data_IF_876891317578
#
_entry.id   IF_876891317578
#
_cell.length_a   1.000
_cell.length_b   1.000
_cell.length_c   1.000
_cell.angle_alpha   90.00
_cell.angle_beta   90.00
_cell.angle_gamma   90.00
#
_symmetry.space_group_name_H-M   'P 1'
#
loop_
_entity.id
_entity.type
_entity.pdbx_description
1 polymer ?
#
# COMPACT_ATOMS: atom_id res chain seq x y z
N UNK A 1 -50.60 -46.01 -26.40
CA UNK A 1 -49.78 -46.96 -27.15
C UNK A 1 -49.70 -46.44 -28.71
N UNK A 2 -47.82 -46.15 -28.79
CA UNK A 2 -48.08 -45.73 -29.88
C UNK A 2 -48.35 -46.58 -30.97
N UNK A 3 -48.40 -46.12 -32.10
CA UNK A 3 -49.32 -47.13 -33.42
C UNK A 3 -48.00 -47.68 -33.92
N UNK A 4 -46.60 -46.90 -33.92
CA UNK A 4 -45.49 -47.68 -34.86
C UNK A 4 -44.09 -46.77 -34.63
N UNK A 5 -44.22 -45.51 -34.40
CA UNK A 5 -42.66 -44.79 -33.99
C UNK A 5 -43.19 -44.10 -32.72
N UNK A 6 -41.84 -44.21 -32.22
CA UNK A 6 -41.38 -43.32 -31.19
C UNK A 6 -40.19 -42.40 -31.08
N UNK A 7 -40.47 -40.81 -30.85
CA UNK A 7 -39.53 -40.26 -30.93
C UNK A 7 -38.98 -39.27 -29.92
N UNK A 8 -37.95 -38.66 -29.95
CA UNK A 8 -37.27 -38.19 -29.14
C UNK A 8 -36.83 -37.11 -29.75
N UNK A 9 -36.79 -36.10 -28.73
CA UNK A 9 -35.71 -34.66 -29.71
C UNK A 9 -35.47 -33.48 -28.27
N UNK A 10 -34.79 -32.88 -28.62
CA UNK A 10 -34.38 -31.73 -27.81
C UNK A 10 -34.52 -30.51 -28.16
N UNK A 11 -35.26 -29.33 -27.89
CA UNK A 11 -35.54 -28.06 -28.72
C UNK A 11 -34.14 -27.45 -28.42
N UNK A 12 -34.08 -26.18 -29.14
CA UNK A 12 -33.54 -25.23 -28.65
C UNK A 12 -33.01 -24.48 -27.53
N UNK A 13 -34.44 -24.46 -26.49
CA UNK A 13 -34.28 -24.24 -25.10
C UNK A 13 -33.84 -25.20 -24.26
N UNK A 14 -33.22 -26.46 -24.71
CA UNK A 14 -32.88 -27.66 -23.76
C UNK A 14 -34.24 -27.99 -23.15
N UNK A 15 -35.41 -28.05 -23.75
CA UNK A 15 -36.99 -28.91 -23.41
C UNK A 15 -36.84 -30.20 -24.17
N UNK A 16 -36.53 -31.31 -23.44
CA UNK A 16 -36.84 -32.60 -23.98
C UNK A 16 -38.19 -32.74 -24.07
N UNK A 17 -38.93 -33.51 -25.43
CA UNK A 17 -39.30 -34.08 -25.88
C UNK A 17 -39.64 -35.80 -26.52
N UNK A 18 -40.08 -36.09 -25.38
CA UNK A 18 -40.58 -37.48 -25.62
C UNK A 18 -41.97 -37.88 -26.13
N UNK A 19 -42.53 -39.01 -27.30
CA UNK A 19 -43.94 -39.51 -27.68
C UNK A 19 -43.68 -40.35 -29.19
N UNK A 20 -45.31 -40.13 -29.19
CA UNK A 20 -45.76 -41.28 -30.47
C UNK A 20 -45.87 -40.77 -31.49
N UNK A 21 -44.42 -39.92 -31.93
CA UNK A 21 -44.08 -39.16 -33.22
C UNK A 21 -43.24 -39.63 -33.90
N UNK A 22 -43.00 -38.85 -35.32
CA UNK A 22 -41.91 -38.83 -36.03
C UNK A 22 -41.36 -37.45 -35.87
N UNK A 23 -39.80 -37.79 -36.31
CA UNK A 23 -39.12 -36.60 -36.33
C UNK A 23 -39.67 -35.52 -37.28
N UNK A 24 -40.46 -34.50 -37.72
CA UNK A 24 -41.31 -33.26 -37.91
C UNK A 24 -40.63 -32.09 -37.70
N UNK A 25 -40.35 -30.92 -38.24
CA UNK A 25 -40.34 -29.63 -37.98
C UNK A 25 -40.81 -28.91 -36.71
N UNK A 26 -41.89 -29.60 -36.45
CA UNK A 26 -42.67 -28.79 -35.10
C UNK A 26 -41.73 -29.14 -33.78
N UNK A 27 -41.09 -30.63 -34.03
CA UNK A 27 -40.56 -30.91 -33.05
C UNK A 27 -39.09 -30.40 -32.73
N UNK A 28 -38.87 -30.32 -33.59
CA UNK A 28 -36.64 -29.78 -33.96
C UNK A 28 -36.59 -29.82 -35.60
N UNK A 29 -35.17 -28.98 -35.44
CA UNK A 29 -35.01 -29.33 -36.53
C UNK A 29 -34.35 -30.97 -36.97
N UNK A 30 -34.47 -31.31 -37.76
CA UNK A 30 -34.80 -32.92 -38.35
C UNK A 30 -33.94 -33.72 -37.95
N UNK A 31 -32.22 -32.91 -38.18
CA UNK A 31 -30.86 -33.58 -37.74
C UNK A 31 -30.84 -34.13 -36.20
N UNK A 32 -31.95 -33.22 -34.80
CA UNK A 32 -31.99 -33.89 -33.45
C UNK A 32 -32.50 -34.28 -32.97
N UNK A 33 -33.65 -34.92 -33.94
CA UNK A 33 -34.69 -35.87 -33.47
C UNK A 33 -34.04 -37.22 -33.69
N UNK A 34 -34.70 -38.26 -32.69
CA UNK A 34 -34.21 -39.75 -32.73
C UNK A 34 -35.61 -40.34 -32.74
N UNK A 35 -35.82 -41.40 -33.77
CA UNK A 35 -37.02 -42.06 -33.99
C UNK A 35 -36.40 -43.91 -33.54
N UNK A 36 -37.90 -44.72 -33.19
CA UNK A 36 -37.12 -46.20 -32.82
C UNK A 36 -38.73 -46.23 -33.49
N UNK A 37 -38.87 -47.89 -33.65
CA UNK A 37 -39.79 -48.83 -33.78
C UNK A 37 -40.27 -49.63 -32.72
N UNK A 38 -39.51 -49.44 -31.68
CA UNK A 38 -39.16 -50.65 -30.25
C UNK A 38 -39.92 -49.80 -29.18
N UNK A 39 -40.36 -51.27 -27.85
CA UNK A 39 -41.62 -50.22 -26.88
C UNK A 39 -40.06 -49.98 -26.40
N UNK A 40 -40.09 -48.46 -26.03
CA UNK A 40 -39.21 -47.87 -24.89
C UNK A 40 -38.34 -47.11 -24.84
N UNK A 41 -38.22 -46.95 -26.68
CA UNK A 41 -36.98 -46.92 -27.34
C UNK A 41 -36.43 -45.28 -27.14
N UNK A 42 -37.49 -44.53 -27.10
CA UNK A 42 -36.67 -43.10 -26.97
C UNK A 42 -36.26 -42.43 -25.70
N UNK A 43 -35.05 -43.13 -25.67
CA UNK A 43 -34.29 -42.47 -23.97
C UNK A 43 -33.49 -41.71 -24.58
N UNK A 44 -33.56 -40.87 -23.44
CA UNK A 44 -32.97 -39.02 -23.76
C UNK A 44 -32.05 -39.65 -24.01
N UNK A 45 -31.16 -40.31 -23.51
CA UNK A 45 -29.51 -40.92 -24.07
C UNK A 45 -29.71 -40.46 -25.17
N UNK A 46 -30.33 -40.32 -26.04
CA UNK A 46 -30.06 -40.51 -28.15
C UNK A 46 -30.19 -39.04 -28.20
N UNK A 47 -30.24 -38.35 -27.31
CA UNK A 47 -29.82 -36.60 -27.51
C UNK A 47 -28.97 -36.41 -27.34
N UNK A 48 -28.11 -35.66 -28.07
CA UNK A 48 -27.36 -34.61 -27.68
C UNK A 48 -27.88 -33.61 -26.24
N UNK A 49 -26.80 -33.02 -25.23
CA UNK A 49 -26.98 -31.64 -24.67
C UNK A 49 -26.95 -30.48 -25.56
N UNK A 50 -27.53 -29.82 -25.37
CA UNK A 50 -26.73 -28.41 -25.52
C UNK A 50 -26.34 -27.63 -24.47
N UNK A 51 -25.30 -26.62 -24.79
CA UNK A 51 -24.22 -25.82 -24.47
C UNK A 51 -24.33 -24.56 -24.51
N UNK A 52 -23.94 -23.73 -23.80
CA UNK A 52 -23.87 -22.05 -24.27
C UNK A 52 -22.43 -22.35 -25.20
N UNK A 53 -22.11 -21.59 -26.30
CA UNK A 53 -20.52 -21.19 -26.52
C UNK A 53 -20.32 -19.79 -27.26
N UNK A 54 -18.96 -19.13 -26.61
CA UNK A 54 -18.91 -17.73 -27.20
C UNK A 54 -18.07 -17.54 -28.21
N UNK A 55 -18.89 -16.58 -28.81
CA UNK A 55 -18.70 -16.02 -30.47
C UNK A 55 -18.17 -14.98 -30.96
N UNK A 56 -17.47 -14.36 -30.93
CA UNK A 56 -16.71 -13.19 -30.92
C UNK A 56 -17.74 -11.98 -29.75
N UNK A 57 -18.82 -11.25 -30.11
CA UNK A 57 -19.31 -10.84 -29.77
C UNK A 57 -20.54 -10.98 -28.58
N UNK A 58 -20.75 -12.38 -28.68
CA UNK A 58 -21.81 -12.70 -28.74
C UNK A 58 -21.73 -14.29 -28.21
N UNK A 59 -22.40 -14.94 -28.02
CA UNK A 59 -23.04 -16.46 -28.19
C UNK A 59 -23.70 -17.05 -28.97
N UNK A 60 -23.66 -18.85 -29.39
CA UNK A 60 -24.39 -19.61 -30.15
C UNK A 60 -24.63 -20.88 -28.75
N UNK A 61 -25.12 -21.61 -29.48
CA UNK A 61 -25.70 -22.95 -29.05
C UNK A 61 -24.80 -23.97 -29.41
N UNK A 62 -23.92 -25.04 -28.67
CA UNK A 62 -23.49 -25.39 -29.16
C UNK A 62 -23.51 -27.25 -28.97
N UNK A 63 -23.06 -28.32 -29.44
CA UNK A 63 -23.92 -29.90 -28.84
C UNK A 63 -22.78 -30.71 -28.53
N UNK A 64 -22.77 -31.45 -27.42
CA UNK A 64 -22.72 -32.38 -27.07
C UNK A 64 -23.08 -33.97 -26.58
N UNK A 65 -22.54 -35.21 -26.66
CA UNK A 65 -23.11 -36.21 -26.81
C UNK A 65 -24.04 -36.36 -25.21
N UNK A 66 -25.10 -37.31 -25.09
CA UNK A 66 -25.77 -37.01 -23.75
C UNK A 66 -25.21 -36.84 -22.30
N UNK A 67 -23.81 -37.54 -22.53
CA UNK A 67 -23.21 -37.65 -20.97
C UNK A 67 -21.65 -36.45 -21.34
N UNK A 68 -22.03 -35.85 -22.26
CA UNK A 68 -20.87 -34.97 -22.73
C UNK A 68 -20.91 -33.59 -21.27
N UNK A 69 -19.66 -32.87 -21.45
CA UNK A 69 -19.22 -31.18 -20.79
C UNK A 69 -19.57 -30.00 -21.61
N UNK A 70 -20.53 -29.43 -20.87
CA UNK A 70 -20.53 -28.06 -21.04
C UNK A 70 -18.98 -27.07 -20.17
N UNK A 71 -18.64 -26.34 -20.47
CA UNK A 71 -17.63 -25.78 -19.59
C UNK A 71 -18.05 -23.84 -19.56
N UNK A 72 -17.61 -23.02 -18.32
CA UNK A 72 -17.38 -21.56 -18.13
C UNK A 72 -16.41 -21.62 -17.58
N UNK A 73 -15.54 -20.39 -18.38
CA UNK A 73 -13.85 -20.18 -18.16
C UNK A 73 -14.36 -18.40 -17.77
N UNK A 74 -13.16 -17.90 -17.19
CA UNK A 74 -12.64 -16.47 -17.03
C UNK A 74 -11.80 -16.33 -18.25
N UNK A 75 -11.75 -15.48 -19.06
CA UNK A 75 -10.45 -15.03 -20.14
C UNK A 75 -9.64 -14.12 -18.84
N UNK A 76 -8.30 -13.88 -19.59
CA UNK A 76 -6.90 -13.23 -18.95
C UNK A 76 -7.57 -11.84 -18.88
N UNK A 77 -8.85 -11.23 -18.85
CA UNK A 77 -9.48 -10.10 -18.53
C UNK A 77 -10.92 -9.86 -17.58
N UNK A 78 -11.16 -11.27 -16.85
CA UNK A 78 -12.31 -11.76 -16.48
C UNK A 78 -13.74 -12.02 -17.23
N UNK A 79 -13.61 -11.76 -18.59
CA UNK A 79 -15.20 -11.73 -19.07
C UNK A 79 -15.06 -13.23 -19.21
N UNK A 80 -16.39 -13.75 -18.92
CA UNK A 80 -17.31 -15.50 -18.32
C UNK A 80 -17.04 -15.64 -20.24
N UNK A 81 -16.24 -16.83 -20.52
CA UNK A 81 -16.37 -17.32 -21.59
C UNK A 81 -17.44 -18.82 -21.70
N UNK A 82 -17.58 -18.98 -22.70
CA UNK A 82 -18.26 -20.46 -22.71
C UNK A 82 -17.90 -21.46 -23.49
N UNK A 83 -18.16 -22.62 -23.72
CA UNK A 83 -17.85 -23.36 -24.70
C UNK A 83 -18.42 -25.13 -24.43
N UNK A 84 -18.57 -26.33 -25.03
CA UNK A 84 -18.70 -27.24 -25.53
C UNK A 84 -17.46 -28.30 -25.38
N UNK A 85 -17.85 -29.09 -24.23
CA UNK A 85 -16.15 -29.97 -24.43
C UNK A 85 -15.46 -29.61 -22.54
N UNK A 86 -13.95 -29.99 -22.24
CA UNK A 86 -13.43 -29.86 -21.23
C UNK A 86 -12.73 -28.21 -21.05
N UNK A 87 -12.74 -28.00 -20.40
CA UNK A 87 -11.81 -26.89 -19.32
C UNK A 87 -10.41 -26.57 -20.44
N UNK A 88 -10.69 -25.28 -20.91
CA UNK A 88 -9.52 -25.48 -21.44
C UNK A 88 -8.25 -24.61 -20.97
N UNK A 89 -8.40 -24.20 -19.67
CA UNK A 89 -7.74 -23.58 -18.65
C UNK A 89 -7.67 -23.76 -17.27
N UNK A 90 -6.92 -23.64 -16.25
CA UNK A 90 -7.26 -23.81 -14.79
C UNK A 90 -8.29 -22.69 -13.89
N UNK A 91 -9.12 -21.63 -14.69
CA UNK A 91 -10.00 -20.87 -14.30
C UNK A 91 -11.54 -20.78 -14.52
N UNK A 92 -11.26 -22.22 -15.13
CA UNK A 92 -12.70 -23.05 -15.90
C UNK A 92 -13.63 -23.72 -14.95
N UNK A 93 -14.89 -23.80 -15.13
CA UNK A 93 -15.34 -24.93 -14.56
C UNK A 93 -16.37 -25.75 -15.79
N UNK A 94 -16.33 -27.35 -15.22
CA UNK A 94 -17.11 -28.26 -16.11
C UNK A 94 -18.26 -28.35 -15.55
N UNK A 95 -19.26 -28.42 -16.27
CA UNK A 95 -20.65 -28.97 -15.67
C UNK A 95 -21.18 -30.32 -16.94
N UNK A 96 -22.19 -31.05 -16.38
CA UNK A 96 -23.52 -32.12 -17.36
C UNK A 96 -24.58 -31.79 -17.33
N UNK A 97 -25.23 -32.15 -18.18
CA UNK A 97 -26.59 -31.52 -18.24
C UNK A 97 -27.00 -30.10 -19.38
N UNK A 98 -27.64 -29.95 -19.79
CA UNK A 98 -28.42 -29.01 -20.52
C UNK A 98 -28.22 -27.25 -20.22
N UNK A 99 -27.38 -26.65 -20.75
CA UNK A 99 -27.56 -25.03 -21.02
C UNK A 99 -26.64 -25.15 -19.06
N UNK A 100 -26.06 -26.06 -18.62
CA UNK A 100 -25.99 -25.63 -17.25
C UNK A 100 -24.12 -24.95 -16.67
N UNK A 101 -24.32 -24.55 -18.26
CA UNK A 101 -23.07 -23.22 -18.34
C UNK A 101 -23.34 -22.19 -18.55
N UNK A 102 -24.93 -21.71 -17.82
CA UNK A 102 -25.14 -19.87 -17.87
C UNK A 102 -24.16 -19.31 -17.58
N UNK A 103 -23.10 -19.22 -16.99
CA UNK A 103 -22.24 -18.14 -16.27
C UNK A 103 -23.00 -17.55 -15.23
N UNK A 104 -24.07 -17.70 -14.80
CA UNK A 104 -24.98 -17.03 -13.77
C UNK A 104 -23.87 -17.14 -12.43
N UNK A 105 -23.85 -16.03 -11.63
CA UNK A 105 -22.34 -15.78 -10.30
C UNK A 105 -21.11 -17.10 -10.43
N UNK A 106 -20.50 -17.14 -11.89
CA UNK A 106 -19.15 -17.76 -11.79
C UNK A 106 -18.24 -16.88 -10.94
N UNK A 107 -17.94 -17.68 -10.54
CA UNK A 107 -16.65 -17.18 -9.57
C UNK A 107 -15.34 -16.17 -10.19
N UNK A 108 -14.29 -15.97 -9.60
CA UNK A 108 -13.19 -15.54 -10.06
C UNK A 108 -12.40 -16.50 -9.56
N UNK A 109 -10.71 -16.31 -10.06
CA UNK A 109 -9.91 -17.67 -9.44
C UNK A 109 -8.16 -16.98 -9.54
N UNK A 110 -8.16 -17.49 -8.01
CA UNK A 110 -6.45 -16.59 -7.62
C UNK A 110 -6.07 -17.95 -7.78
N UNK A 111 -4.14 -18.16 -7.66
CA UNK A 111 -3.75 -18.85 -6.93
C UNK A 111 -3.81 -19.03 -5.55
N UNK A 112 -3.54 -20.25 -5.33
CA UNK A 112 -3.44 -20.39 -3.20
C UNK A 112 -1.90 -20.17 -3.25
N UNK A 113 -1.43 -20.93 -2.41
CA UNK A 113 -0.23 -20.51 -1.57
C UNK A 113 0.94 -21.14 -1.94
N UNK A 114 0.64 -22.39 -2.72
CA UNK A 114 1.35 -23.68 -3.60
C UNK A 114 1.95 -23.01 -4.69
N UNK A 115 1.22 -21.71 -5.15
CA UNK A 115 1.59 -21.37 -6.58
C UNK A 115 0.65 -22.30 -7.42
N UNK A 116 0.32 -23.33 -7.44
CA UNK A 116 -0.49 -24.24 -8.49
C UNK A 116 -2.35 -24.77 -8.58
N UNK A 117 -2.50 -24.67 -7.53
CA UNK A 117 -3.77 -24.67 -6.73
C UNK A 117 -4.63 -23.82 -6.94
N UNK A 118 -6.14 -23.65 -7.76
CA UNK A 118 -6.58 -22.70 -7.61
C UNK A 118 -7.82 -22.45 -6.65
N UNK A 119 -8.16 -21.15 -5.96
CA UNK A 119 -8.78 -21.26 -5.32
C UNK A 119 -9.97 -20.21 -5.88
N UNK A 120 -11.33 -20.48 -5.69
CA UNK A 120 -12.38 -19.59 -6.41
C UNK A 120 -12.66 -18.49 -5.55
N UNK A 121 -12.70 -17.22 -5.83
CA UNK A 121 -13.15 -16.05 -5.34
C UNK A 121 -14.62 -15.20 -5.71
N UNK A 122 -14.98 -14.74 -4.86
CA UNK A 122 -16.07 -13.42 -4.84
C UNK A 122 -16.18 -12.38 -5.91
N UNK A 123 -14.80 -12.07 -5.48
CA UNK A 123 -14.52 -10.91 -5.87
C UNK A 123 -12.92 -11.04 -7.38
N UNK A 124 -12.70 -10.55 -7.99
CA UNK A 124 -10.98 -10.59 -9.04
C UNK A 124 -10.68 -10.40 -8.53
N UNK A 125 -10.30 -9.50 -7.30
CA UNK A 125 -8.86 -8.86 -6.46
C UNK A 125 -8.06 -10.76 -5.72
N UNK A 126 -6.99 -10.70 -6.53
CA UNK A 126 -6.27 -11.31 -5.76
C UNK A 126 -4.95 -11.29 -5.43
N UNK A 127 -4.32 -11.43 -4.20
CA UNK A 127 -3.10 -11.37 -3.30
C UNK A 127 -1.85 -12.09 -3.33
N UNK A 128 -0.63 -11.88 -3.21
CA UNK A 128 0.11 -12.59 -2.97
C UNK A 128 1.06 -11.48 -1.90
N UNK A 129 1.90 -12.46 -0.62
CA UNK A 129 2.18 -11.22 -0.04
C UNK A 129 3.71 -12.18 0.50
N UNK A 130 4.97 -10.86 0.80
CA UNK A 130 6.35 -11.80 1.32
C UNK A 130 6.48 -12.84 1.96
N UNK A 131 5.58 -12.98 2.72
CA UNK A 131 5.62 -14.60 3.18
C UNK A 131 4.97 -16.01 2.48
N UNK A 132 4.67 -15.25 0.65
CA UNK A 132 4.38 -16.29 -0.06
C UNK A 132 2.82 -17.04 0.09
N UNK A 133 2.18 -16.45 1.29
CA UNK A 133 0.78 -16.61 0.98
C UNK A 133 -0.19 -16.06 -0.01
N UNK A 134 -0.62 -16.37 -0.56
CA UNK A 134 -1.77 -16.25 -1.64
C UNK A 134 -3.37 -16.70 -1.80
N UNK A 135 -4.24 -16.07 -2.41
CA UNK A 135 -5.42 -16.47 -2.58
C UNK A 135 -6.39 -14.89 -2.68
N UNK A 136 -7.54 -15.02 -2.06
CA UNK A 136 -8.59 -14.08 -2.78
C UNK A 136 -8.50 -13.09 -1.40
N UNK A 137 -8.65 -11.87 -1.96
CA UNK A 137 -8.56 -10.34 -1.39
C UNK A 137 -9.36 -10.70 -0.14
N UNK A 138 -8.94 -9.92 0.87
CA UNK A 138 -9.61 -10.35 2.29
C UNK A 138 -9.05 -11.20 3.55
N UNK A 139 -8.55 -12.03 2.45
CA UNK A 139 -8.05 -13.22 3.28
C UNK A 139 -6.67 -12.88 3.73
N UNK A 140 -5.81 -11.65 3.75
CA UNK A 140 -4.29 -11.63 3.65
C UNK A 140 -4.06 -11.10 4.98
N UNK A 141 -3.07 -11.37 5.74
CA UNK A 141 -2.69 -11.01 7.12
C UNK A 141 -2.14 -9.44 6.78
N UNK A 142 -2.69 -8.27 7.35
CA UNK A 142 -2.54 -7.06 7.00
C UNK A 142 -1.37 -6.43 7.49
N UNK A 143 -0.47 -7.48 8.24
CA UNK A 143 0.85 -7.07 9.06
C UNK A 143 2.13 -7.34 7.95
N UNK A 144 1.92 -8.34 6.95
CA UNK A 144 2.68 -9.06 6.36
C UNK A 144 2.43 -7.50 4.22
N UNK A 145 3.42 -7.33 4.14
CA UNK A 145 3.52 -6.65 2.92
C UNK A 145 3.07 -7.75 1.69
N UNK A 146 2.09 -7.19 1.02
CA UNK A 146 1.11 -7.47 -0.42
C UNK A 146 1.10 -6.85 -1.73
N UNK A 147 1.32 -7.79 -3.00
CA UNK A 147 0.72 -7.08 -3.69
C UNK A 147 -0.41 -7.83 -4.24
N UNK A 148 -1.39 -6.70 -4.93
CA UNK A 148 -2.85 -7.52 -5.26
C UNK A 148 -2.99 -6.87 -7.03
N UNK A 149 -3.64 -8.34 -7.72
CA UNK A 149 -3.70 -7.84 -9.15
C UNK A 149 -5.22 -8.29 -9.29
N UNK A 150 -5.75 -8.15 -10.53
CA UNK A 150 -7.04 -8.38 -10.76
C UNK A 150 -7.62 -8.75 -12.11
N UNK A 151 -6.54 -10.14 -12.28
CA UNK A 151 -6.87 -10.93 -13.74
C UNK A 151 -6.79 -12.57 -13.05
N UNK A 152 -7.31 -13.33 -13.75
CA UNK A 152 -7.35 -14.90 -13.22
C UNK A 152 -5.85 -15.11 -13.04
N UNK A 153 -5.59 -15.69 -12.09
CA UNK A 153 -4.35 -16.74 -11.23
C UNK A 153 -3.10 -15.76 -11.12
N UNK A 154 -3.25 -14.28 -11.32
CA UNK A 154 -2.23 -13.14 -11.50
C UNK A 154 -1.32 -13.35 -10.52
N UNK A 155 -1.91 -13.85 -8.98
CA UNK A 155 -0.67 -13.33 -8.28
C UNK A 155 -0.10 -14.83 -8.07
N UNK A 156 1.13 -14.29 -8.88
CA UNK A 156 1.81 -15.37 -8.89
C UNK A 156 3.17 -14.76 -7.97
N UNK A 157 3.99 -15.77 -7.92
CA UNK A 157 5.66 -15.42 -7.59
C UNK A 157 6.54 -14.65 -8.38
N UNK A 158 6.21 -14.38 -9.49
CA UNK A 158 7.02 -13.88 -10.32
C UNK A 158 6.73 -12.18 -10.49
N UNK A 159 5.08 -11.86 -9.83
CA UNK A 159 4.32 -10.52 -9.67
C UNK A 159 5.18 -10.06 -8.39
N UNK A 160 5.21 -11.40 -7.23
CA UNK A 160 5.95 -10.90 -5.98
C UNK A 160 7.46 -10.08 -6.30
N UNK A 161 7.73 -11.09 -6.86
CA UNK A 161 9.88 -10.90 -7.15
C UNK A 161 9.62 -9.32 -8.05
N UNK A 162 8.95 -9.00 -8.65
CA UNK A 162 8.64 -8.11 -9.67
C UNK A 162 8.41 -6.34 -9.23
N UNK A 163 7.42 -6.67 -8.13
CA UNK A 163 7.04 -5.78 -7.25
C UNK A 163 7.99 -5.00 -6.44
N UNK A 164 7.75 -3.69 -6.80
CA UNK A 164 8.55 -2.87 -5.45
C UNK A 164 7.94 -2.57 -4.18
N UNK A 165 9.02 -3.03 -3.45
CA UNK A 165 7.99 -2.64 -1.83
C UNK A 165 8.62 -1.62 -1.02
N UNK A 166 8.01 -0.26 -1.06
CA UNK A 166 8.89 0.86 -0.43
C UNK A 166 8.21 1.48 1.14
N UNK A 167 9.09 1.66 2.11
CA UNK A 167 8.63 2.53 3.28
C UNK A 167 7.32 3.41 2.84
N UNK A 168 6.74 3.15 4.05
CA UNK A 168 5.36 4.39 3.54
C UNK A 168 5.20 5.05 5.10
N UNK A 169 5.71 6.13 5.39
CA UNK A 169 5.44 7.44 6.48
C UNK A 169 4.46 8.30 6.66
N UNK A 170 3.75 8.82 6.70
CA UNK A 170 3.22 9.89 7.00
C UNK A 170 3.72 10.75 8.18
N UNK A 171 3.31 12.27 8.38
CA UNK A 171 3.75 12.91 9.89
C UNK A 171 3.76 12.56 11.12
N UNK A 172 3.04 11.55 11.08
CA UNK A 172 2.62 11.38 12.53
C UNK A 172 2.91 9.96 12.83
N UNK A 173 2.78 9.49 11.74
CA UNK A 173 3.62 7.62 12.35
C UNK A 173 5.23 7.49 12.97
N UNK A 174 5.22 6.79 13.75
CA UNK A 174 6.21 6.30 14.62
C UNK A 174 7.36 5.16 13.99
N UNK A 175 6.30 4.43 12.97
CA UNK A 175 6.91 3.34 12.34
C UNK A 175 6.58 3.46 10.79
N UNK A 176 7.39 3.17 10.04
CA UNK A 176 6.89 2.81 8.17
C UNK A 176 6.16 1.88 8.29
N UNK A 177 5.37 1.64 7.91
CA UNK A 177 3.94 0.56 7.05
C UNK A 177 5.09 0.35 5.52
N UNK A 178 4.90 -0.66 5.32
CA UNK A 178 5.97 -1.38 4.38
C UNK A 178 4.46 -1.41 3.21
N UNK A 179 4.61 -0.81 2.06
CA UNK A 179 3.60 -1.02 0.74
C UNK A 179 4.02 -1.29 -0.32
N UNK A 180 2.80 -2.41 -1.46
CA UNK A 180 3.74 -2.50 -2.94
C UNK A 180 3.32 -1.28 -3.53
N UNK A 181 4.62 -0.91 -4.52
CA UNK A 181 4.93 0.72 -5.44
C UNK A 181 5.06 0.35 -7.16
N UNK A 182 4.20 1.12 -7.51
CA UNK A 182 4.76 1.16 -8.86
C UNK A 182 5.85 0.53 -9.59
N UNK A 183 6.43 2.15 -9.27
CA UNK A 183 7.49 2.44 -10.36
C UNK A 183 9.04 2.35 -9.10
N UNK A 184 8.48 3.14 -8.14
CA UNK A 184 9.75 4.37 -7.39
C UNK A 184 9.57 4.54 -5.64
N UNK A 185 10.25 4.39 -4.90
CA UNK A 185 10.09 4.49 -3.29
C UNK A 185 10.69 6.24 -3.63
N UNK A 186 10.41 7.19 -2.57
CA UNK A 186 11.09 8.42 -2.26
C UNK A 186 10.90 8.66 -0.40
N UNK A 187 11.90 9.06 -0.19
CA UNK A 187 12.15 9.66 1.19
C UNK A 187 11.89 11.46 1.11
N UNK A 188 11.64 12.17 2.29
CA UNK A 188 11.50 13.33 2.16
C UNK A 188 11.96 13.71 3.49
N UNK A 189 11.58 15.23 3.64
CA UNK A 189 11.60 16.17 5.15
C UNK A 189 11.11 17.21 4.48
N UNK A 190 10.01 17.64 4.90
CA UNK A 190 9.75 19.48 4.25
C UNK A 190 10.42 20.23 5.48
N UNK A 191 9.52 21.53 4.99
CA UNK A 191 10.18 22.76 5.68
C UNK A 191 10.63 22.59 7.29
N UNK A 192 9.65 21.98 8.20
CA UNK A 192 9.49 21.38 9.68
C UNK A 192 10.39 20.40 10.06
N UNK A 193 10.69 19.88 8.80
CA UNK A 193 11.64 18.69 9.14
C UNK A 193 11.05 17.24 9.65
N UNK A 194 9.74 17.20 9.21
CA UNK A 194 8.99 16.34 9.27
C UNK A 194 9.16 14.90 8.07
N UNK A 195 9.08 13.97 8.65
CA UNK A 195 9.96 12.70 7.27
C UNK A 195 8.30 12.01 6.93
N UNK A 196 8.61 11.94 5.44
CA UNK A 196 7.74 11.78 4.85
C UNK A 196 8.28 10.28 3.72
N UNK A 197 7.75 8.85 3.59
CA UNK A 197 8.28 7.95 2.83
C UNK A 197 6.98 7.57 1.89
N UNK A 198 7.09 6.92 1.01
CA UNK A 198 6.11 6.11 0.30
C UNK A 198 6.43 6.04 -1.24
N UNK A 199 5.64 6.07 -2.20
CA UNK A 199 5.31 5.87 -3.62
C UNK A 199 5.37 7.51 -4.17
N UNK A 200 5.93 8.06 -4.37
CA UNK A 200 6.29 8.80 -5.33
C UNK A 200 7.63 9.43 -5.81
N UNK A 201 7.63 10.38 -6.75
CA UNK A 201 8.95 10.97 -7.53
C UNK A 201 9.03 12.14 -6.86
N UNK A 202 10.81 12.37 -6.21
CA UNK A 202 11.30 13.61 -5.99
C UNK A 202 10.80 14.50 -7.22
N UNK A 203 10.28 15.21 -7.15
CA UNK A 203 10.48 16.92 -8.12
C UNK A 203 11.67 17.31 -7.69
N UNK A 204 12.67 17.63 -8.81
CA UNK A 204 13.82 18.67 -8.58
C UNK A 204 13.46 19.68 -8.62
N UNK A 205 12.61 20.49 -8.92
CA UNK A 205 11.88 21.55 -8.86
C UNK A 205 11.34 22.08 -7.37
N UNK A 206 10.87 21.07 -7.22
CA UNK A 206 10.18 21.47 -5.24
C UNK A 206 11.12 22.00 -4.32
N UNK A 207 10.86 23.33 -4.58
CA UNK A 207 11.60 23.85 -3.28
C UNK A 207 11.53 23.57 -1.88
N UNK A 208 10.15 22.85 -1.68
CA UNK A 208 9.77 22.15 -0.66
C UNK A 208 10.07 21.86 -0.01
N UNK A 209 11.12 20.68 -0.70
CA UNK A 209 11.49 19.48 -0.71
C UNK A 209 12.99 19.31 -0.25
N UNK A 210 13.58 20.33 -0.05
CA UNK A 210 15.30 20.83 -0.12
C UNK A 210 15.93 19.17 0.55
N UNK A 211 15.45 18.33 1.48
CA UNK A 211 16.33 16.94 0.81
C UNK A 211 15.47 15.81 0.77
N UNK A 212 14.95 15.54 -1.03
CA UNK A 212 14.23 14.17 -1.62
C UNK A 212 15.20 13.94 -2.36
N UNK A 213 14.74 12.59 -1.96
CA UNK A 213 15.38 11.43 -2.54
C UNK A 213 14.81 10.01 -3.09
N UNK A 214 14.90 9.51 -4.24
CA UNK A 214 13.78 8.53 -4.77
C UNK A 214 14.74 7.33 -5.36
N UNK A 215 14.75 6.30 -4.97
CA UNK A 215 15.38 4.96 -5.43
C UNK A 215 14.32 3.78 -5.94
N UNK A 216 14.60 2.64 -6.68
CA UNK A 216 14.08 1.52 -7.26
C UNK A 216 14.43 0.40 -7.10
N UNK A 217 14.89 0.08 -5.86
CA UNK A 217 14.98 -0.81 -4.85
C UNK A 217 14.37 -1.37 -3.26
N UNK A 218 13.78 -2.72 -2.84
CA UNK A 218 13.21 -2.56 -2.30
C UNK A 218 13.13 -2.31 -0.74
N UNK A 219 12.72 -1.62 -0.07
CA UNK A 219 13.12 -0.90 0.80
C UNK A 219 14.15 0.33 1.01
N UNK A 220 14.32 1.12 0.09
CA UNK A 220 15.73 1.63 -0.41
C UNK A 220 15.40 3.39 0.36
N UNK A 221 14.05 3.78 0.09
CA UNK A 221 13.13 4.90 0.95
C UNK A 221 13.72 5.27 2.54
N UNK A 222 14.94 4.63 2.82
CA UNK A 222 15.26 5.27 4.23
C UNK A 222 15.61 6.34 4.49
N UNK A 223 15.05 6.19 5.89
CA UNK A 223 15.25 7.73 6.42
C UNK A 223 16.75 8.52 6.29
N UNK A 224 18.02 7.69 5.99
CA UNK A 224 19.02 7.98 6.62
C UNK A 224 19.54 8.53 5.26
N UNK A 225 18.72 8.97 4.14
CA UNK A 225 19.02 9.11 2.61
C UNK A 225 18.57 10.68 2.89
N UNK A 226 18.00 11.43 3.91
CA UNK A 226 17.69 12.43 4.15
C UNK A 226 18.36 13.44 5.27
N UNK A 227 18.73 14.81 4.87
CA UNK A 227 19.59 15.67 6.05
C UNK A 227 18.53 15.71 7.33
N UNK A 228 19.09 15.60 8.54
CA UNK A 228 18.51 16.37 9.73
C UNK A 228 18.72 17.71 9.40
N UNK A 229 17.48 18.22 10.08
CA UNK A 229 17.68 20.33 10.46
C UNK A 229 18.14 20.29 11.74
N UNK A 230 18.55 21.35 11.95
CA UNK A 230 19.15 21.96 13.09
C UNK A 230 18.67 23.37 13.32
N UNK A 231 18.22 24.13 14.45
CA UNK A 231 17.86 25.49 14.55
C UNK A 231 18.89 25.98 14.06
N UNK A 232 18.75 27.35 13.63
CA UNK A 232 19.72 28.76 13.64
C UNK A 232 19.24 29.31 14.48
N UNK A 233 20.35 30.47 14.98
CA UNK A 233 20.47 31.46 16.02
C UNK A 233 19.31 32.57 15.90
N UNK A 234 19.13 32.52 13.94
CA UNK A 234 17.78 33.37 13.55
C UNK A 234 16.30 32.89 13.50
N UNK A 235 16.67 32.00 14.29
CA UNK A 235 15.02 31.21 14.09
C UNK A 235 14.52 29.96 12.74
N UNK A 236 15.86 30.59 11.95
CA UNK A 236 15.77 29.67 10.56
C UNK A 236 16.44 27.75 10.79
N UNK A 237 16.08 27.24 9.49
CA UNK A 237 16.84 26.16 9.98
C UNK A 237 18.13 25.71 9.11
N UNK A 238 19.28 25.08 9.23
CA UNK A 238 20.19 24.52 8.57
C UNK A 238 19.98 23.23 8.08
N UNK A 239 20.75 22.57 7.53
CA UNK A 239 20.61 21.31 6.78
C UNK A 239 21.53 20.65 7.13
N UNK A 240 22.06 19.56 7.75
CA UNK A 240 22.95 18.86 8.00
C UNK A 240 22.84 17.17 7.62
N UNK A 241 24.00 16.40 7.58
CA UNK A 241 24.11 15.07 7.09
C UNK A 241 23.59 14.44 8.34
N UNK A 242 22.74 13.25 8.28
CA UNK A 242 22.48 12.41 9.38
C UNK A 242 23.27 12.05 10.46
N UNK A 243 24.66 11.98 10.20
CA UNK A 243 25.71 11.66 11.46
C UNK A 243 26.25 12.47 11.32
N UNK A 244 26.23 14.22 11.24
CA UNK A 244 26.81 15.34 11.42
C UNK A 244 25.84 16.18 12.53
N UNK A 245 26.75 16.79 14.01
CA UNK A 245 25.88 17.06 14.71
C UNK A 245 24.95 18.64 14.85
N UNK A 246 23.93 18.77 15.42
CA UNK A 246 23.91 20.36 15.49
C UNK A 246 24.33 20.66 16.95
N UNK A 247 24.63 22.08 16.94
CA UNK A 247 24.81 22.76 18.14
C UNK A 247 23.84 23.88 18.76
N UNK A 248 24.07 23.93 20.31
CA UNK A 248 24.50 25.45 20.95
C UNK A 248 25.22 25.69 21.74
N UNK A 249 25.79 26.99 21.43
CA UNK A 249 26.92 27.22 22.24
C UNK A 249 26.35 28.96 22.62
N UNK A 250 27.26 28.99 23.64
CA UNK A 250 27.20 30.85 24.39
C UNK A 250 28.23 31.72 23.19
N UNK A 251 27.69 32.87 23.34
CA UNK A 251 28.51 33.70 22.92
C UNK A 251 29.39 33.81 23.66
N UNK A 252 30.61 34.36 23.49
CA UNK A 252 31.44 35.45 24.45
C UNK A 252 30.93 36.58 25.24
N UNK A 253 30.70 37.47 24.00
CA UNK A 253 30.43 38.47 24.72
C UNK A 253 28.62 39.51 24.68
N UNK A 254 27.83 37.75 24.52
CA UNK A 254 26.19 38.21 24.85
C UNK A 254 25.82 37.16 25.88
N UNK A 255 25.91 37.38 27.00
CA UNK A 255 25.19 36.62 27.86
C UNK A 255 23.71 36.37 27.69
N UNK A 256 22.68 37.07 27.34
CA UNK A 256 21.36 37.32 26.79
C UNK A 256 20.83 36.40 25.82
N UNK A 257 22.17 35.48 24.85
CA UNK A 257 21.57 34.81 23.99
C UNK A 257 22.83 33.32 23.77
N UNK A 258 21.97 32.66 23.35
CA UNK A 258 22.47 31.05 22.97
C UNK A 258 22.79 31.54 21.72
N UNK A 259 23.86 30.87 20.92
CA UNK A 259 23.86 30.50 18.83
C UNK A 259 23.10 29.23 18.96
N UNK A 260 22.79 28.70 17.89
CA UNK A 260 22.63 27.28 17.24
C UNK A 260 22.90 27.07 15.92
N UNK A 261 22.99 26.24 15.52
CA UNK A 261 23.51 25.89 14.32
C UNK A 261 24.01 24.22 13.72
N UNK A 262 24.08 24.08 12.70
CA UNK A 262 24.23 22.69 12.14
C UNK A 262 25.75 22.55 12.23
N UNK A 263 26.60 21.51 12.16
CA UNK A 263 27.86 21.09 12.27
C UNK A 263 28.53 20.83 14.10
N UNK A 264 29.64 20.30 13.80
CA UNK A 264 30.37 20.38 15.63
C UNK A 264 30.48 22.19 15.69
N UNK A 265 30.22 21.57 17.08
CA UNK A 265 31.57 23.28 17.74
C UNK A 265 33.18 23.56 16.70
N UNK A 266 32.92 24.33 16.09
CA UNK A 266 34.14 24.48 15.57
C UNK A 266 35.75 25.11 16.32
N UNK A 267 35.15 25.65 17.50
CA UNK A 267 36.86 25.80 18.02
C UNK A 267 35.89 25.73 19.98
N UNK A 268 36.09 24.81 20.22
CA UNK A 268 35.95 24.44 22.22
C UNK A 268 35.30 25.64 22.73
N UNK A 269 34.78 27.00 22.27
CA UNK A 269 33.59 27.16 23.63
C UNK A 269 33.17 26.41 24.89
N UNK A 270 34.37 26.53 26.55
CA UNK A 270 33.94 26.04 27.21
C UNK A 270 32.25 25.58 27.38
N UNK A 271 31.71 26.09 26.57
CA UNK A 271 30.38 26.57 26.29
C UNK A 271 29.45 26.08 25.00
N UNK A 272 29.99 24.98 24.31
CA UNK A 272 29.50 24.11 23.49
C UNK A 272 29.01 22.92 23.62
N UNK A 273 27.50 22.64 22.76
CA UNK A 273 27.27 21.62 23.02
C UNK A 273 26.25 20.93 22.08
N UNK A 274 26.55 19.79 21.70
CA UNK A 274 26.34 18.89 20.71
C UNK A 274 25.35 18.33 20.80
N UNK A 275 24.16 17.82 20.27
CA UNK A 275 23.65 16.87 20.13
C UNK A 275 23.30 16.24 18.50
N UNK A 276 22.61 15.64 18.32
CA UNK A 276 22.55 14.14 16.79
C UNK A 276 20.72 14.16 16.82
N UNK A 277 20.38 14.26 15.85
CA UNK A 277 18.72 14.39 15.58
C UNK A 277 18.13 15.44 15.13
N UNK A 278 17.27 15.33 14.44
CA UNK A 278 16.39 16.40 13.49
C UNK A 278 16.18 17.57 14.63
N UNK A 279 15.91 18.55 14.60
CA UNK A 279 16.11 20.02 15.31
C UNK A 279 16.35 19.70 17.18
N UNK A 280 17.14 19.04 16.87
CA UNK A 280 17.61 18.47 18.51
C UNK A 280 18.37 19.75 19.26
N UNK A 281 18.97 20.90 18.36
CA UNK A 281 19.14 21.78 19.21
C UNK A 281 18.11 22.97 19.75
N UNK A 282 17.01 22.45 20.48
CA UNK A 282 16.09 23.29 20.99
C UNK A 282 16.82 24.24 21.66
N UNK A 283 15.90 24.96 22.39
CA UNK A 283 14.99 25.80 23.65
C UNK A 283 15.33 25.11 24.95
N UNK A 284 14.93 23.91 24.73
CA UNK A 284 14.91 22.73 25.94
C UNK A 284 16.42 22.24 26.10
N UNK A 285 17.00 22.08 24.94
CA UNK A 285 18.49 21.27 25.33
C UNK A 285 19.08 22.44 25.39
N UNK A 286 19.37 23.64 24.88
CA UNK A 286 19.80 24.71 25.52
C UNK A 286 19.85 25.44 27.02
N UNK A 287 18.40 25.40 27.17
CA UNK A 287 18.56 25.39 28.90
C UNK A 287 18.98 24.57 30.07
N UNK A 288 18.75 22.82 28.84
CA UNK A 288 19.51 21.91 29.64
C UNK A 288 20.80 21.71 30.20
N UNK A 289 21.80 22.79 29.11
CA UNK A 289 23.00 22.48 28.95
C UNK A 289 24.28 24.17 29.55
N UNK A 290 22.89 24.63 29.12
CA UNK A 290 23.24 26.01 29.82
C UNK A 290 22.88 26.02 30.98
N UNK A 291 23.66 27.52 32.20
CA UNK A 291 22.95 27.59 33.19
C UNK A 291 22.16 28.55 32.79
N UNK A 292 20.94 29.10 33.21
CA UNK A 292 19.97 29.51 33.13
C UNK A 292 19.80 31.42 34.10
N UNK A 293 19.62 32.07 34.22
CA UNK A 293 18.54 33.43 34.90
C UNK A 293 17.62 33.47 34.68
N UNK A 294 16.40 33.50 35.30
CA UNK A 294 15.16 33.84 35.07
C UNK A 294 15.34 35.68 35.34
N UNK A 295 14.55 36.55 34.39
CA UNK A 295 13.82 38.19 34.98
C UNK A 295 12.95 37.95 35.63
N UNK A 296 13.14 38.99 36.01
CA UNK A 296 12.25 39.28 37.55
C UNK A 296 10.69 38.85 37.29
N UNK A 297 10.20 39.49 35.69
CA UNK A 297 9.05 39.12 35.54
C UNK A 297 8.60 37.50 34.81
N UNK A 298 9.64 36.51 34.46
CA UNK A 298 9.95 35.66 34.21
C UNK A 298 9.81 35.52 32.50
N UNK A 299 9.78 36.56 31.91
CA UNK A 299 10.03 36.66 30.12
C UNK A 299 11.01 36.30 29.71
N UNK A 300 12.25 36.59 30.52
CA UNK A 300 13.61 36.65 29.89
C UNK A 300 14.29 35.45 30.23
N UNK A 301 14.94 34.66 30.03
CA UNK A 301 15.92 33.59 29.99
C UNK A 301 17.56 34.39 29.30
N UNK A 302 18.64 34.57 31.13
CA UNK A 302 19.48 34.88 30.04
C UNK A 302 21.02 33.53 30.67
N UNK A 303 21.36 33.35 29.67
CA UNK A 303 22.51 32.39 30.04
C UNK A 303 23.82 32.20 30.24
N UNK A 304 24.37 31.95 31.02
CA UNK A 304 24.96 31.99 32.12
C UNK A 304 26.30 31.32 31.65
N UNK A 305 27.50 31.76 31.77
CA UNK A 305 28.90 30.96 32.00
C UNK A 305 28.73 29.77 32.61
N UNK A 306 29.26 28.71 32.16
CA UNK A 306 29.46 27.50 33.14
C UNK A 306 30.18 27.43 34.93
N UNK A 307 30.94 28.49 34.65
CA UNK A 307 31.61 28.76 36.20
C UNK A 307 30.64 29.50 36.85
N UNK A 308 29.89 30.23 36.32
CA UNK A 308 28.58 30.64 37.48
C UNK A 308 27.60 30.01 37.65
N UNK A 309 27.35 29.73 38.85
CA UNK A 309 26.20 29.03 39.06
C UNK A 309 25.49 29.68 40.16
N UNK A 310 25.43 30.99 40.34
CA UNK A 310 24.62 31.80 40.66
C UNK A 310 24.02 33.50 40.00
N UNK A 311 22.65 33.42 40.16
CA UNK A 311 22.32 35.23 40.00
C UNK A 311 22.22 35.72 41.05
N UNK A 312 22.29 36.90 40.32
CA UNK A 312 21.75 38.37 40.99
C UNK A 312 20.48 38.91 39.81
N UNK A 313 19.88 39.70 41.07
CA UNK A 313 18.86 40.84 40.49
C UNK A 313 19.04 41.89 40.69
N UNK A 314 19.00 43.01 40.27
CA UNK A 314 19.06 44.07 40.70
C UNK A 314 18.23 45.07 40.26
N UNK A 315 17.07 46.16 40.44
CA UNK A 315 16.63 47.64 40.70
C UNK A 315 16.81 48.78 40.32
N UNK A 316 17.04 49.20 38.71
CA UNK A 316 17.03 50.40 38.70
C UNK A 316 15.68 50.69 37.26
N UNK A 317 15.00 51.17 38.28
CA UNK A 317 13.70 51.69 37.54
C UNK A 317 12.89 50.32 37.46
N UNK A 318 13.51 49.49 36.70
CA UNK A 318 12.89 48.02 36.18
C UNK A 318 14.00 47.43 37.09
N UNK A 319 13.32 46.00 37.19
CA UNK A 319 13.83 45.16 37.72
C UNK A 319 14.63 44.51 36.80
N UNK A 320 16.11 44.02 36.49
CA UNK A 320 17.05 42.79 35.68
C UNK A 320 17.21 42.09 36.49
N UNK A 321 17.97 41.13 36.15
CA UNK A 321 18.95 39.83 36.55
C UNK A 321 20.08 39.80 35.42
N UNK A 322 20.93 39.04 36.12
CA UNK A 322 22.18 38.36 35.26
C UNK A 322 23.08 37.47 36.42
N UNK A 323 23.76 37.25 35.61
CA UNK A 323 24.97 36.27 35.73
C UNK A 323 25.89 36.42 36.68
N UNK A 324 26.10 35.69 38.08
CA UNK A 324 27.22 35.73 38.92
C UNK A 324 26.57 36.97 40.20
N UNK A 325 27.62 37.31 41.06
CA UNK A 325 26.99 38.21 42.21
C UNK A 325 27.46 39.43 41.42
N UNK A 326 26.35 39.97 42.53
CA UNK A 326 26.06 41.56 42.10
C UNK A 326 27.06 42.24 42.28
N UNK A 327 27.17 42.78 41.53
CA UNK A 327 28.63 44.18 40.67
C UNK A 327 28.92 44.86 42.14
N UNK A 328 29.67 44.63 42.91
CA UNK A 328 29.81 45.59 43.68
C UNK A 328 30.65 47.06 43.78
N UNK A 329 30.59 47.30 42.62
CA UNK A 329 30.96 49.09 41.94
C UNK A 329 29.91 49.59 41.22
N UNK A 330 28.84 49.07 41.44
CA UNK A 330 27.71 50.27 40.62
C UNK A 330 27.15 50.84 41.08
N UNK A 331 28.11 52.21 41.02
CA UNK A 331 27.42 53.55 41.17
C UNK A 331 25.74 53.97 41.78
N UNK A 332 25.75 53.81 43.07
CA UNK A 332 24.10 54.66 43.25
C UNK A 332 22.93 53.99 43.38
N UNK A 333 23.08 53.11 42.01
CA UNK A 333 21.47 53.25 41.78
C UNK A 333 21.11 51.55 41.85
N UNK A 334 21.89 50.32 41.79
CA UNK A 334 21.77 48.96 41.67
C UNK A 334 21.47 48.54 43.63
N UNK A 335 19.94 48.21 43.34
CA UNK A 335 19.50 47.73 44.52
C UNK A 335 19.82 46.18 44.33
N UNK A 336 20.60 45.29 44.53
CA UNK A 336 20.56 43.80 44.60
C UNK A 336 19.75 43.20 46.16
#
# INVERSE_FOLDING_TARGET
>A
PCTNVCGVSRKDDGKLYQGCWGCTPEFASSERCKTCERNYCNEEKLVDITCWETMGKGYKKCFTSYNGICSTERSKTNKVLYGCGKCPSKACKECKGNLCNDGHKFPYFCLDSDGKTVKECSKSECYIDEGSNAGCFGEHNKNIPYVSCNTPLCNTKELLKKTLFCLEKDKRATIPNKIACKNVCSVSRDEDGELTQGCWNCDPNDAKKQSCKSCKTNYCNVEELVDYKCFESDGKACFTPRNANCFVARPKDNDDKYISGCGSCISKPEECFECNGNKCNDVNFAKSKLFTCLSYYGETTRYCAKNINECYYYKIGAVDSGCGKCPEESYHHYHC
#
